data_IF_258544620826
#
_entry.id   IF_258544620826
#
_cell.length_a   1.000
_cell.length_b   1.000
_cell.length_c   1.000
_cell.angle_alpha   90.00
_cell.angle_beta   90.00
_cell.angle_gamma   90.00
#
_symmetry.space_group_name_H-M   'P 1'
#
loop_
_entity.id
_entity.type
_entity.pdbx_description
1 polymer ?
#
# COMPACT_ATOMS: atom_id res chain seq x y z
N UNK A 1 -14.50 -8.30 9.45
CA UNK A 1 -13.89 -9.50 10.52
C UNK A 1 -15.32 -9.74 11.21
N UNK A 2 -16.46 -9.73 10.98
CA UNK A 2 -17.68 -9.85 11.47
C UNK A 2 -18.61 -11.37 10.55
N UNK A 3 -18.12 -11.85 9.62
CA UNK A 3 -18.25 -12.95 8.49
C UNK A 3 -17.76 -14.00 8.70
N UNK A 4 -16.49 -13.93 9.79
CA UNK A 4 -16.12 -15.49 9.70
C UNK A 4 -16.38 -16.66 11.22
N UNK A 5 -17.21 -15.15 11.95
CA UNK A 5 -17.59 -16.28 13.27
C UNK A 5 -19.16 -16.99 12.87
N UNK A 6 -20.14 -16.79 11.61
CA UNK A 6 -20.96 -17.36 11.19
C UNK A 6 -20.85 -19.30 11.26
N UNK A 7 -19.87 -19.13 10.37
CA UNK A 7 -18.93 -20.60 9.69
C UNK A 7 -18.65 -21.85 11.19
N UNK A 8 -18.60 -21.40 12.78
CA UNK A 8 -18.05 -22.52 13.37
C UNK A 8 -19.00 -22.44 14.32
N UNK A 9 -20.21 -21.72 14.17
CA UNK A 9 -21.47 -22.17 15.07
C UNK A 9 -22.63 -23.42 14.31
N UNK A 10 -22.50 -23.29 12.95
CA UNK A 10 -23.84 -24.13 12.48
C UNK A 10 -23.65 -25.39 12.37
N UNK A 11 -22.28 -26.31 12.86
CA UNK A 11 -22.43 -27.92 12.97
C UNK A 11 -22.54 -27.94 14.35
N UNK A 12 -23.26 -27.15 15.72
CA UNK A 12 -23.70 -28.08 16.66
C UNK A 12 -24.61 -27.48 17.34
N UNK A 13 -25.67 -27.44 16.45
CA UNK A 13 -26.97 -27.66 16.76
C UNK A 13 -28.07 -26.84 17.69
N UNK A 14 -27.08 -25.57 18.53
CA UNK A 14 -27.53 -24.87 19.82
C UNK A 14 -28.14 -23.33 19.33
N UNK A 15 -29.30 -22.89 18.52
CA UNK A 15 -30.27 -22.05 18.73
C UNK A 15 -31.53 -22.23 18.93
N UNK A 16 -32.15 -21.43 19.39
CA UNK A 16 -33.63 -20.93 20.13
C UNK A 16 -34.30 -20.41 18.48
N UNK A 17 -35.23 -21.31 18.00
CA UNK A 17 -35.99 -21.11 16.27
C UNK A 17 -36.48 -19.27 16.41
N UNK A 18 -36.68 -19.04 17.31
CA UNK A 18 -37.06 -17.41 17.43
C UNK A 18 -35.60 -16.26 16.76
N UNK A 19 -34.75 -17.24 17.09
CA UNK A 19 -33.60 -15.92 16.87
C UNK A 19 -32.97 -16.15 15.24
N UNK A 20 -33.43 -17.62 14.86
CA UNK A 20 -33.27 -18.01 13.59
C UNK A 20 -33.88 -16.89 12.79
N UNK A 21 -35.48 -16.27 13.01
CA UNK A 21 -36.42 -16.02 12.26
C UNK A 21 -35.99 -14.31 11.95
N UNK A 22 -35.35 -14.11 12.88
CA UNK A 22 -34.62 -12.67 13.10
C UNK A 22 -33.43 -12.19 12.12
N UNK A 23 -32.82 -13.45 12.41
CA UNK A 23 -31.65 -13.16 11.62
C UNK A 23 -31.52 -13.44 10.03
N UNK A 24 -32.76 -14.86 9.83
CA UNK A 24 -32.48 -15.01 8.50
C UNK A 24 -33.49 -13.73 7.94
N UNK A 25 -34.51 -12.94 8.54
CA UNK A 25 -35.25 -11.47 7.89
C UNK A 25 -34.15 -10.38 8.12
N UNK A 26 -33.11 -10.12 8.75
CA UNK A 26 -31.99 -9.09 8.67
C UNK A 26 -31.29 -9.74 7.25
N UNK A 27 -30.74 -10.53 7.29
CA UNK A 27 -30.22 -11.00 5.94
C UNK A 27 -31.02 -11.11 4.99
N UNK A 28 -32.28 -12.10 4.96
CA UNK A 28 -32.97 -11.24 3.46
C UNK A 28 -32.82 -9.60 3.09
N UNK A 29 -33.08 -9.06 3.97
CA UNK A 29 -33.01 -7.52 4.05
C UNK A 29 -31.63 -6.81 3.80
N UNK A 30 -30.84 -7.00 3.48
CA UNK A 30 -29.21 -6.91 3.14
C UNK A 30 -29.03 -7.19 1.86
N UNK A 31 -29.69 -8.57 1.47
CA UNK A 31 -29.40 -9.36 -0.24
C UNK A 31 -30.61 -8.76 -0.91
N UNK A 32 -31.82 -8.41 -0.44
CA UNK A 32 -32.36 -7.41 -1.22
C UNK A 32 -32.37 -6.32 -2.23
N UNK A 33 -31.59 -5.53 -1.13
CA UNK A 33 -30.68 -4.20 -1.73
C UNK A 33 -29.48 -4.13 -2.53
N UNK A 34 -29.04 -5.54 -3.05
CA UNK A 34 -27.98 -5.21 -3.97
C UNK A 34 -27.91 -6.37 -4.96
N UNK A 35 -28.80 -6.74 -5.37
CA UNK A 35 -29.26 -7.53 -6.41
C UNK A 35 -30.67 -7.38 -7.06
N UNK A 36 -31.13 -6.06 -8.02
CA UNK A 36 -32.05 -5.79 -8.90
C UNK A 36 -31.70 -5.92 -10.43
N UNK A 37 -30.77 -6.37 -10.55
CA UNK A 37 -31.11 -6.74 -12.39
C UNK A 37 -30.30 -8.20 -12.64
N UNK A 38 -31.36 -8.13 -13.34
CA UNK A 38 -31.70 -9.47 -14.36
C UNK A 38 -32.33 -10.82 -13.42
N UNK A 39 -33.44 -10.68 -13.52
CA UNK A 39 -33.81 -12.41 -14.17
C UNK A 39 -35.31 -12.29 -15.38
N UNK A 40 -34.38 -12.53 -16.51
CA UNK A 40 -35.51 -12.88 -17.49
C UNK A 40 -35.75 -14.31 -17.49
N UNK A 41 -36.81 -14.81 -17.03
CA UNK A 41 -37.18 -15.86 -17.05
C UNK A 41 -38.63 -15.78 -17.38
N UNK A 42 -39.19 -15.94 -18.68
CA UNK A 42 -40.66 -15.53 -18.83
C UNK A 42 -41.71 -16.79 -18.47
N UNK A 43 -43.12 -16.42 -17.64
CA UNK A 43 -44.50 -17.24 -18.21
C UNK A 43 -45.33 -15.98 -18.29
N UNK A 44 -46.51 -16.12 -19.22
CA UNK A 44 -47.42 -15.85 -19.78
C UNK A 44 -48.34 -14.88 -18.70
N UNK A 45 -48.80 -14.11 -19.78
CA UNK A 45 -50.39 -13.43 -19.26
C UNK A 45 -50.44 -11.93 -18.26
N UNK A 46 -51.57 -11.52 -19.03
CA UNK A 46 -51.95 -9.92 -18.42
C UNK A 46 -51.19 -8.99 -18.80
N UNK A 47 -50.68 -8.59 -19.76
CA UNK A 47 -50.78 -6.86 -20.17
C UNK A 47 -52.40 -6.64 -19.92
N UNK A 48 -52.99 -5.52 -19.10
CA UNK A 48 -54.46 -5.18 -19.30
C UNK A 48 -54.40 -4.82 -17.51
N UNK A 49 -53.98 -3.43 -17.20
CA UNK A 49 -55.17 -2.52 -16.92
C UNK A 49 -53.75 -0.86 -16.51
N UNK A 50 -54.32 -0.08 -16.44
CA UNK A 50 -53.71 1.21 -15.99
C UNK A 50 -52.40 1.67 -16.78
N UNK A 51 -52.69 2.10 -18.09
CA UNK A 51 -52.37 3.59 -18.65
C UNK A 51 -53.94 4.25 -18.11
N UNK A 52 -53.63 5.51 -17.19
CA UNK A 52 -54.27 6.60 -16.97
C UNK A 52 -53.56 7.54 -15.82
N UNK A 53 -52.41 8.10 -15.55
CA UNK A 53 -51.95 8.82 -15.00
C UNK A 53 -50.49 9.43 -15.79
N UNK A 54 -50.84 10.69 -16.89
CA UNK A 54 -49.38 11.07 -17.52
C UNK A 54 -48.42 11.49 -16.61
N UNK A 55 -48.08 10.72 -15.68
CA UNK A 55 -46.60 10.22 -15.01
C UNK A 55 -45.58 9.46 -16.07
N UNK A 56 -44.52 10.32 -17.09
CA UNK A 56 -43.42 9.35 -17.63
C UNK A 56 -42.62 8.66 -16.57
N UNK A 57 -42.36 7.20 -16.07
CA UNK A 57 -41.13 7.29 -14.78
C UNK A 57 -40.05 7.99 -15.25
N UNK A 58 -39.81 9.05 -14.35
CA UNK A 58 -38.78 9.44 -14.46
C UNK A 58 -37.71 8.31 -14.46
N UNK A 59 -36.51 8.29 -14.81
CA UNK A 59 -35.47 7.32 -15.05
C UNK A 59 -35.19 7.72 -12.95
N UNK A 60 -35.45 6.61 -12.52
CA UNK A 60 -34.34 6.31 -10.89
C UNK A 60 -33.43 6.24 -11.74
N UNK A 61 -32.62 7.38 -11.55
CA UNK A 61 -31.21 7.31 -11.59
C UNK A 61 -30.99 6.82 -10.34
N UNK A 62 -30.77 5.92 -9.81
CA UNK A 62 -29.90 5.17 -9.03
C UNK A 62 -28.44 6.14 -9.09
N UNK A 63 -28.06 6.48 -8.36
CA UNK A 63 -27.30 7.29 -8.12
C UNK A 63 -26.57 6.00 -7.05
N UNK A 64 -25.97 5.32 -7.37
CA UNK A 64 -24.76 5.08 -7.15
C UNK A 64 -24.28 5.87 -6.52
N UNK A 65 -23.72 5.64 -5.26
CA UNK A 65 -23.43 6.62 -4.52
C UNK A 65 -21.54 6.87 -4.79
N UNK A 66 -20.91 7.94 -4.49
CA UNK A 66 -19.41 7.93 -5.17
C UNK A 66 -19.19 6.56 -5.02
N UNK A 67 -18.24 6.22 -5.90
CA UNK A 67 -17.11 5.32 -5.75
C UNK A 67 -16.13 5.66 -4.87
N UNK A 68 -16.24 5.72 -3.58
CA UNK A 68 -15.39 5.98 -2.36
C UNK A 68 -13.57 6.19 -3.13
N UNK A 69 -13.40 4.93 -3.66
CA UNK A 69 -12.00 4.25 -4.40
C UNK A 69 -12.72 3.88 -5.88
N UNK A 70 -11.36 3.97 -6.18
CA UNK A 70 -10.84 3.13 -7.84
C UNK A 70 -10.16 2.05 -7.05
N UNK A 71 -10.55 0.80 -7.12
CA UNK A 71 -9.72 -0.13 -6.13
C UNK A 71 -9.05 -0.93 -8.10
N UNK A 72 -8.14 -1.44 -7.23
CA UNK A 72 -7.58 -1.74 -5.67
C UNK A 72 -7.11 -0.65 -5.50
N UNK A 73 -7.07 -0.58 -3.81
CA UNK A 73 -6.37 0.67 -3.26
C UNK A 73 -4.91 -0.11 -2.35
N UNK A 74 -4.02 0.51 -2.75
CA UNK A 74 -2.86 0.29 -2.32
C UNK A 74 -2.78 0.74 -1.20
N UNK A 75 -1.92 0.17 0.01
CA UNK A 75 -1.13 1.13 1.10
C UNK A 75 -0.31 0.00 1.63
N UNK A 76 0.58 0.70 2.62
CA UNK A 76 1.59 -0.57 3.75
C UNK A 76 0.78 -0.91 4.33
N UNK A 77 1.30 -2.11 5.14
CA UNK A 77 0.82 -2.97 6.17
C UNK A 77 0.28 -1.94 7.39
N UNK A 78 1.23 -1.28 7.88
CA UNK A 78 0.91 -0.22 9.01
C UNK A 78 -0.03 0.72 8.95
N UNK A 79 -0.57 1.01 8.05
CA UNK A 79 -1.75 1.93 7.48
C UNK A 79 -3.17 1.00 7.50
N UNK A 80 -2.96 -0.25 7.56
CA UNK A 80 -4.06 -1.31 7.06
C UNK A 80 -5.94 -0.80 8.19
N UNK A 81 -5.50 0.21 9.26
CA UNK A 81 -6.50 0.18 10.08
C UNK A 81 -6.81 2.09 9.74
N UNK A 82 -6.19 2.72 8.81
CA UNK A 82 -6.21 3.90 9.17
C UNK A 82 -7.51 4.45 7.89
N UNK A 83 -8.37 5.58 8.34
CA UNK A 83 -9.01 6.47 7.45
C UNK A 83 -7.53 6.69 5.77
N UNK A 84 -8.76 6.16 4.62
CA UNK A 84 -7.87 6.13 3.55
C UNK A 84 -8.44 6.93 2.64
N UNK A 85 -7.76 8.04 2.48
CA UNK A 85 -8.16 9.12 2.11
C UNK A 85 -7.46 9.20 0.10
N UNK A 86 -8.28 8.98 -0.98
CA UNK A 86 -7.74 8.58 -2.15
C UNK A 86 -7.77 10.51 -2.83
N UNK A 87 -6.64 10.94 -2.70
CA UNK A 87 -6.13 12.12 -2.99
C UNK A 87 -5.81 12.11 -5.07
N UNK A 88 -5.34 11.15 -5.04
CA UNK A 88 -5.25 10.94 -6.04
C UNK A 88 -5.32 9.25 -6.79
N UNK A 89 -5.26 9.12 -7.92
CA UNK A 89 -5.91 7.20 -8.60
C UNK A 89 -4.02 7.05 -8.79
N UNK A 90 -3.61 6.01 -8.81
CA UNK A 90 -2.55 5.25 -9.42
C UNK A 90 -1.19 6.22 -9.03
N UNK A 91 -0.26 5.45 -9.87
CA UNK A 91 1.05 6.23 -9.77
C UNK A 91 1.58 7.14 -10.57
N UNK A 92 2.16 8.42 -10.47
CA UNK A 92 2.69 9.21 -12.00
C UNK A 92 3.36 9.13 -12.57
N UNK A 93 4.58 7.95 -12.32
CA UNK A 93 5.89 7.32 -12.46
C UNK A 93 5.09 6.45 -13.69
N UNK A 94 4.67 5.25 -12.91
CA UNK A 94 4.02 3.62 -13.64
C UNK A 94 4.97 3.16 -14.34
N UNK A 95 5.96 3.53 -14.59
CA UNK A 95 7.34 2.48 -15.32
C UNK A 95 8.24 1.75 -14.97
N UNK A 96 8.02 1.74 -13.67
CA UNK A 96 8.51 0.34 -12.81
C UNK A 96 8.31 -0.90 -13.20
N UNK A 97 9.31 -1.49 -13.76
CA UNK A 97 8.80 -2.95 -14.43
C UNK A 97 8.11 -4.47 -13.18
N UNK A 98 8.99 -3.86 -12.53
CA UNK A 98 8.33 -4.80 -11.37
C UNK A 98 7.14 -4.19 -10.63
N UNK A 99 6.54 -3.32 -10.79
CA UNK A 99 5.02 -2.82 -10.11
C UNK A 99 4.11 -3.07 -11.02
N UNK A 100 3.02 -4.12 -10.43
CA UNK A 100 1.98 -4.41 -11.39
C UNK A 100 0.80 -3.55 -10.32
N UNK A 101 0.60 -2.96 -9.76
CA UNK A 101 -0.82 -1.99 -8.82
C UNK A 101 -0.95 -1.66 -9.91
N UNK A 102 -0.91 -0.18 -10.92
CA UNK A 102 -0.85 0.40 -11.02
C UNK A 102 -1.32 0.50 -12.71
N UNK A 103 -0.87 -1.35 -13.31
CA UNK A 103 -1.24 -1.21 -14.83
C UNK A 103 -2.56 -1.30 -15.49
N UNK A 104 -3.70 -1.85 -14.43
CA UNK A 104 -4.72 -1.56 -14.96
C UNK A 104 -5.28 -0.21 -15.54
N UNK A 105 -6.11 0.11 -16.51
CA UNK A 105 -6.72 1.06 -17.39
C UNK A 105 -7.41 2.14 -16.49
N UNK A 106 -8.15 1.70 -15.46
CA UNK A 106 -8.77 2.21 -14.08
C UNK A 106 -7.93 3.02 -13.18
N UNK A 107 -6.64 2.29 -13.10
CA UNK A 107 -5.62 3.12 -12.02
C UNK A 107 -4.57 4.01 -12.99
N UNK A 108 -5.42 4.32 -14.48
CA UNK A 108 -4.55 5.54 -14.53
C UNK A 108 -4.63 6.89 -13.48
N UNK A 109 -3.06 7.54 -13.60
CA UNK A 109 -2.73 8.50 -13.23
C UNK A 109 -3.75 9.76 -12.94
N UNK A 110 -4.37 10.05 -12.27
CA UNK A 110 -5.06 11.58 -11.86
C UNK A 110 -5.48 12.16 -11.07
N UNK A 111 -5.22 13.39 -10.50
CA UNK A 111 -5.34 13.97 -9.40
C UNK A 111 -6.97 14.17 -9.27
N UNK A 112 -7.56 14.02 -8.02
CA UNK A 112 -8.60 13.94 -7.47
C UNK A 112 -9.21 15.64 -7.40
N UNK A 113 -10.06 15.92 -8.03
CA UNK A 113 -10.83 17.22 -7.72
C UNK A 113 -10.85 18.15 -6.44
N UNK A 114 -11.21 19.23 -6.26
CA UNK A 114 -11.50 19.87 -5.13
C UNK A 114 -12.96 19.25 -4.49
N UNK A 115 -13.84 19.06 -5.24
CA UNK A 115 -15.36 18.54 -4.96
C UNK A 115 -15.18 16.99 -4.60
N UNK A 116 -14.64 16.25 -5.23
CA UNK A 116 -14.53 14.92 -5.23
C UNK A 116 -13.46 14.71 -3.75
N UNK A 117 -12.98 15.28 -3.37
CA UNK A 117 -12.16 15.36 -2.07
C UNK A 117 -13.28 15.62 -0.52
N UNK A 118 -13.77 16.47 -0.67
CA UNK A 118 -14.31 17.11 0.22
C UNK A 118 -15.73 16.20 0.28
N UNK A 119 -16.11 15.63 -1.14
CA UNK A 119 -17.57 14.40 -1.04
C UNK A 119 -16.62 13.30 -0.02
N UNK A 120 -15.72 13.05 -0.84
CA UNK A 120 -14.99 11.88 -0.18
C UNK A 120 -14.82 12.29 1.49
N UNK A 121 -14.47 12.91 1.84
CA UNK A 121 -13.48 13.42 3.57
C UNK A 121 -15.61 13.42 4.11
N UNK A 122 -16.63 13.79 3.65
CA UNK A 122 -18.03 14.23 4.43
C UNK A 122 -18.66 12.97 4.63
N UNK A 123 -17.89 11.36 3.67
CA UNK A 123 -18.48 9.97 3.75
C UNK A 123 -17.59 9.45 5.07
N UNK A 124 -16.28 9.81 5.08
CA UNK A 124 -15.35 9.31 5.60
C UNK A 124 -15.14 9.65 6.99
N UNK A 125 -15.49 10.81 7.15
CA UNK A 125 -16.11 11.53 8.61
C UNK A 125 -17.65 10.80 9.11
N UNK A 126 -18.33 10.93 7.71
CA UNK A 126 -19.95 9.90 8.26
C UNK A 126 -19.72 8.68 8.77
N UNK A 127 -19.06 7.63 8.18
CA UNK A 127 -18.25 6.17 8.52
C UNK A 127 -17.33 6.04 9.89
N UNK A 128 -16.64 7.15 9.87
CA UNK A 128 -15.67 7.11 11.41
C UNK A 128 -16.31 7.48 12.08
N UNK A 129 -17.60 8.37 12.79
CA UNK A 129 -18.27 8.28 13.36
C UNK A 129 -19.32 7.22 13.78
N UNK A 130 -19.45 6.16 13.15
CA UNK A 130 -20.28 5.27 13.25
C UNK A 130 -19.56 4.49 13.78
N UNK A 131 -18.53 4.12 13.79
CA UNK A 131 -17.32 3.69 14.29
C UNK A 131 -16.91 3.42 15.58
N UNK A 132 -17.60 4.45 16.41
CA UNK A 132 -17.69 3.68 17.62
C UNK A 132 -15.65 4.63 18.49
N UNK A 133 -14.95 5.14 17.35
CA UNK A 133 -13.79 4.70 17.14
C UNK A 133 -13.36 5.60 18.59
N UNK A 134 -12.54 4.89 19.98
CA UNK A 134 -11.97 5.29 20.85
C UNK A 134 -10.40 5.94 20.71
N UNK A 135 -10.14 6.16 19.82
CA UNK A 135 -8.46 6.82 19.51
C UNK A 135 -8.69 7.69 18.31
N UNK A 136 -7.73 8.78 18.71
CA UNK A 136 -8.00 9.86 16.95
C UNK A 136 -7.61 9.03 15.77
N UNK A 137 -8.70 9.62 14.62
CA UNK A 137 -7.84 9.42 13.20
C UNK A 137 -6.46 9.37 12.67
N UNK A 138 -5.93 8.54 11.99
CA UNK A 138 -5.21 8.25 11.42
C UNK A 138 -5.86 8.59 9.85
N UNK A 139 -4.72 9.23 8.94
CA UNK A 139 -5.68 9.38 7.58
C UNK A 139 -4.09 8.67 6.37
N UNK A 140 -4.32 7.92 6.08
CA UNK A 140 -3.33 7.87 4.23
C UNK A 140 -3.74 8.31 3.45
N UNK A 141 -3.12 9.29 2.46
CA UNK A 141 -3.21 10.00 1.43
C UNK A 141 -2.56 9.04 0.67
N UNK A 142 -3.67 8.07 0.11
CA UNK A 142 -3.63 7.21 -1.44
C UNK A 142 -3.88 8.13 -2.25
N UNK A 143 -3.28 7.69 -3.50
CA UNK A 143 -3.07 6.37 -4.01
C UNK A 143 -1.21 6.18 -4.03
N UNK A 144 -0.95 5.87 -4.99
CA UNK A 144 0.82 5.08 -4.82
C UNK A 144 1.73 6.39 -5.44
N UNK A 145 1.07 7.81 -5.41
CA UNK A 145 2.15 9.49 -5.18
C UNK A 145 1.62 10.29 -5.10
N UNK A 146 0.67 10.90 -3.78
CA UNK A 146 0.30 11.36 -3.77
C UNK A 146 0.76 12.80 -3.75
N UNK A 147 2.23 12.64 -3.08
CA UNK A 147 3.14 14.13 -3.16
C UNK A 147 3.26 14.55 -4.28
N UNK A 148 3.10 14.24 -5.63
CA UNK A 148 3.19 14.24 -6.77
C UNK A 148 2.46 15.87 -6.64
N UNK A 149 1.19 16.31 -5.77
CA UNK A 149 0.49 17.46 -5.85
C UNK A 149 1.42 18.82 -5.64
N UNK A 150 1.27 19.78 -6.20
CA UNK A 150 2.04 20.69 -5.96
C UNK A 150 1.56 20.91 -4.33
N UNK A 151 2.88 21.84 -4.04
CA UNK A 151 2.56 21.98 -2.53
C UNK A 151 1.20 23.09 -1.87
N UNK A 152 0.65 24.13 -2.88
CA UNK A 152 -0.63 24.57 -2.53
C UNK A 152 -1.73 23.47 -2.36
N UNK A 153 -1.81 22.96 -3.45
CA UNK A 153 -3.03 21.26 -3.36
C UNK A 153 -2.79 20.60 -2.58
N UNK A 154 -1.47 20.08 -1.55
CA UNK A 154 -1.51 19.60 -0.72
C UNK A 154 -1.75 20.11 0.73
N UNK A 155 -1.29 21.57 1.20
CA UNK A 155 -1.74 22.46 2.02
C UNK A 155 -3.25 22.52 2.54
N UNK A 156 -3.76 22.88 1.20
CA UNK A 156 -5.51 22.28 0.87
C UNK A 156 -6.46 21.14 1.17
N UNK A 157 -5.79 19.84 1.08
CA UNK A 157 -5.87 18.76 1.68
C UNK A 157 -5.32 18.80 3.08
N UNK A 158 -4.58 19.06 3.61
CA UNK A 158 -4.64 18.39 4.86
C UNK A 158 -5.26 19.59 5.54
N UNK A 159 -5.87 20.55 5.30
CA UNK A 159 -6.78 21.69 6.43
C UNK A 159 -7.86 21.05 6.05
N UNK A 160 -8.30 20.87 5.02
CA UNK A 160 -9.85 19.80 4.70
C UNK A 160 -9.88 18.31 5.86
N UNK A 161 -8.52 17.91 5.57
CA UNK A 161 -8.61 16.42 6.75
C UNK A 161 -8.78 16.98 8.12
N UNK A 162 -7.94 18.29 8.60
CA UNK A 162 -8.02 18.60 9.56
C UNK A 162 -9.52 18.90 9.95
N UNK A 163 -10.02 20.13 9.17
CA UNK A 163 -11.64 20.25 9.54
C UNK A 163 -12.77 19.24 9.54
N UNK A 164 -12.12 18.21 8.75
CA UNK A 164 -13.17 16.67 9.18
C UNK A 164 -12.80 16.05 10.16
N UNK A 165 -11.50 15.79 10.16
CA UNK A 165 -10.81 15.34 11.51
C UNK A 165 -10.37 15.89 12.73
N UNK A 166 -10.47 17.09 13.47
CA UNK A 166 -9.87 18.08 14.35
C UNK A 166 -8.76 17.38 14.89
N UNK A 167 -8.98 16.11 15.41
CA UNK A 167 -8.30 15.73 16.80
C UNK A 167 -7.14 14.40 15.59
N UNK A 168 -6.87 14.53 14.17
CA UNK A 168 -6.39 13.83 13.64
C UNK A 168 -5.32 13.51 14.17
N UNK A 169 -4.29 12.08 14.14
CA UNK A 169 -3.14 12.01 15.01
C UNK A 169 -2.03 12.16 13.95
N UNK A 170 -2.29 11.58 12.91
CA UNK A 170 -1.27 11.45 11.94
C UNK A 170 -1.80 11.37 10.29
N UNK A 171 -1.30 12.42 9.49
CA UNK A 171 -1.54 11.72 8.13
C UNK A 171 0.02 11.47 7.27
N UNK A 172 -0.16 10.51 7.03
CA UNK A 172 1.10 9.63 6.21
C UNK A 172 0.52 9.48 4.36
N UNK A 173 1.62 9.37 3.79
CA UNK A 173 1.26 9.24 2.38
C UNK A 173 2.58 8.39 1.65
N UNK A 174 2.31 7.52 0.56
CA UNK A 174 3.50 7.42 -0.25
C UNK A 174 4.25 8.93 -1.56
N UNK A 175 5.42 8.23 -1.16
CA UNK A 175 6.36 9.54 -2.12
C UNK A 175 7.39 8.78 -2.86
N UNK A 176 7.45 9.09 -4.11
CA UNK A 176 8.56 9.31 -4.97
C UNK A 176 9.55 9.77 -4.62
N UNK A 177 11.03 9.64 -4.40
CA UNK A 177 11.77 10.75 -4.25
C UNK A 177 12.18 12.03 -5.39
N UNK A 178 12.23 12.17 -6.94
CA UNK A 178 11.41 12.84 -7.51
C UNK A 178 10.30 13.60 -6.76
N UNK A 179 9.47 13.85 -6.22
CA UNK A 179 8.46 14.37 -5.77
C UNK A 179 8.82 15.25 -4.54
N UNK A 180 9.95 14.96 -3.69
CA UNK A 180 10.52 15.76 -2.56
C UNK A 180 11.43 16.83 -3.36
N UNK A 181 12.43 16.58 -4.32
CA UNK A 181 12.93 17.50 -5.38
C UNK A 181 12.72 18.80 -5.50
N UNK A 182 11.16 18.65 -5.91
CA UNK A 182 10.33 19.68 -6.65
C UNK A 182 9.74 20.67 -5.18
N UNK A 183 9.79 20.15 -4.21
CA UNK A 183 9.40 20.99 -2.83
C UNK A 183 10.61 21.30 -1.90
N UNK A 184 10.57 23.06 -1.22
CA UNK A 184 11.39 23.22 -0.38
C UNK A 184 11.65 22.61 0.68
N UNK A 185 12.39 22.29 1.99
CA UNK A 185 12.48 22.55 3.07
C UNK A 185 11.28 22.84 3.67
N UNK A 186 10.94 24.10 3.71
CA UNK A 186 9.99 24.71 4.23
C UNK A 186 8.64 24.55 3.48
N UNK A 187 8.51 23.96 2.36
CA UNK A 187 7.22 23.43 1.91
C UNK A 187 6.99 22.59 2.81
N UNK A 188 7.80 21.65 2.93
CA UNK A 188 7.69 20.33 3.84
C UNK A 188 7.47 20.10 5.16
N UNK A 189 8.18 21.26 5.74
CA UNK A 189 7.97 21.97 7.22
C UNK A 189 6.67 22.05 7.52
N UNK A 190 5.98 23.10 6.42
CA UNK A 190 4.51 23.69 6.42
C UNK A 190 3.49 22.18 6.47
N UNK A 191 3.75 21.59 5.29
CA UNK A 191 3.18 20.37 5.57
C UNK A 191 2.85 19.23 6.57
N UNK A 192 3.94 19.53 7.56
CA UNK A 192 4.26 19.08 8.85
C UNK A 192 3.38 19.41 9.75
N UNK A 193 3.26 21.03 9.59
CA UNK A 193 2.55 21.64 10.44
C UNK A 193 0.80 21.33 10.12
N UNK A 194 0.64 21.06 9.23
CA UNK A 194 -0.44 20.85 9.06
C UNK A 194 -1.06 19.45 8.92
N UNK A 195 -0.26 18.08 9.90
CA UNK A 195 -0.16 17.03 10.32
C UNK A 195 0.22 15.94 9.07
N UNK A 196 1.02 16.46 8.43
CA UNK A 196 1.65 15.49 7.54
C UNK A 196 3.05 14.79 8.34
N UNK A 197 3.11 13.45 8.53
CA UNK A 197 4.04 12.87 10.00
C UNK A 197 5.13 12.57 9.34
N UNK A 198 4.68 11.04 8.63
CA UNK A 198 5.21 10.36 7.69
C UNK A 198 5.03 10.01 6.26
N UNK A 199 6.30 10.46 5.56
CA UNK A 199 6.27 9.49 4.23
C UNK A 199 7.04 7.67 3.68
N UNK A 200 6.37 7.42 2.79
CA UNK A 200 6.73 5.93 2.97
C UNK A 200 7.45 6.08 1.71
N UNK A 201 9.16 6.19 1.24
CA UNK A 201 9.99 6.64 0.57
C UNK A 201 10.54 5.26 -0.52
N UNK A 202 9.29 5.02 -2.00
CA UNK A 202 10.07 3.94 -2.53
C UNK A 202 11.37 4.35 -3.16
N UNK A 203 12.75 3.27 -2.63
CA UNK A 203 13.79 3.51 -3.13
C UNK A 203 13.96 2.81 -3.76
N UNK A 204 13.41 1.22 -3.49
CA UNK A 204 13.67 -0.49 -3.92
C UNK A 204 14.74 -1.22 -3.92
N UNK A 205 15.62 -0.05 -4.66
CA UNK A 205 17.71 -0.66 -4.24
C UNK A 205 18.43 0.77 -4.07
N UNK A 206 19.90 0.38 -3.57
CA UNK A 206 20.65 1.77 -3.81
C UNK A 206 21.52 1.32 -4.81
N UNK A 207 21.43 0.51 -5.76
CA UNK A 207 22.06 0.58 -7.22
C UNK A 207 21.51 0.36 -8.04
N UNK A 208 22.41 1.50 -8.94
CA UNK A 208 22.12 2.66 -10.02
C UNK A 208 21.45 1.86 -11.37
N UNK A 209 22.23 0.89 -11.20
CA UNK A 209 22.14 -0.41 -12.87
C UNK A 209 20.95 -0.92 -12.35
N UNK A 210 20.40 -1.92 -10.62
CA UNK A 210 19.27 -2.11 -11.31
C UNK A 210 18.46 -1.31 -11.30
N UNK A 211 18.27 -0.02 -10.74
CA UNK A 211 16.92 1.04 -10.88
C UNK A 211 16.62 1.48 -12.27
N UNK A 212 17.82 1.52 -12.91
CA UNK A 212 17.61 1.55 -14.50
C UNK A 212 17.18 0.41 -15.08
N UNK A 213 17.84 -0.98 -14.91
CA UNK A 213 17.34 -1.87 -15.53
C UNK A 213 15.75 -1.75 -15.32
N UNK A 214 15.07 -1.65 -14.39
CA UNK A 214 13.75 -1.78 -13.67
C UNK A 214 13.16 -0.69 -13.98
N UNK A 215 13.42 0.56 -14.57
CA UNK A 215 13.26 1.93 -15.30
C UNK A 215 12.05 2.58 -13.74
N UNK A 216 12.94 2.54 -12.70
CA UNK A 216 12.81 2.99 -11.46
C UNK A 216 12.47 4.44 -11.86
N UNK A 217 13.40 4.87 -12.39
CA UNK A 217 13.66 6.22 -12.61
C UNK A 217 14.03 7.19 -11.66
N UNK A 218 14.91 6.57 -10.57
CA UNK A 218 15.74 7.16 -9.28
C UNK A 218 17.10 6.80 -9.04
N UNK A 219 17.91 7.33 -8.35
CA UNK A 219 19.37 7.05 -8.43
C UNK A 219 19.13 6.56 -6.97
N UNK A 220 20.45 6.09 -6.47
CA UNK A 220 20.77 6.22 -4.88
C UNK A 220 20.96 7.67 -4.60
N UNK A 221 21.28 8.46 -4.88
CA UNK A 221 21.97 9.69 -4.59
C UNK A 221 20.21 10.69 -4.55
N UNK A 222 19.17 10.26 -5.65
CA UNK A 222 17.66 11.20 -5.42
C UNK A 222 17.18 10.54 -4.13
N UNK A 223 17.77 9.58 -4.00
CA UNK A 223 17.01 8.44 -3.01
C UNK A 223 17.61 9.42 -1.28
N UNK A 224 18.85 9.73 -1.54
CA UNK A 224 19.72 10.36 -0.42
C UNK A 224 19.20 11.28 -0.38
N UNK A 225 19.29 12.34 -1.34
CA UNK A 225 18.76 13.40 -1.52
C UNK A 225 17.07 14.00 -0.82
N UNK A 226 16.25 13.00 -1.08
CA UNK A 226 15.01 13.14 -0.86
C UNK A 226 14.54 12.40 0.68
N UNK A 227 15.19 11.76 1.31
CA UNK A 227 15.55 11.40 2.47
C UNK A 227 16.32 12.06 3.68
N UNK A 228 17.19 13.18 3.19
CA UNK A 228 17.26 14.13 4.07
C UNK A 228 16.46 15.15 3.76
N UNK A 229 16.16 15.47 3.23
CA UNK A 229 15.11 16.65 2.56
C UNK A 229 13.85 16.90 3.57
N UNK A 230 13.70 15.21 4.09
CA UNK A 230 12.68 14.69 4.77
C UNK A 230 13.05 14.72 6.00
N UNK A 231 14.08 14.82 6.66
CA UNK A 231 14.71 14.85 8.19
C UNK A 231 15.04 15.92 7.94
N UNK A 232 15.41 16.93 7.30
CA UNK A 232 15.29 18.67 7.75
C UNK A 232 13.80 19.20 7.74
N UNK A 233 12.99 18.90 7.14
CA UNK A 233 11.74 19.13 7.39
C UNK A 233 11.19 18.91 8.77
N UNK A 234 11.72 17.69 9.62
CA UNK A 234 11.15 17.26 10.54
C UNK A 234 10.28 16.32 10.52
N UNK A 235 10.28 15.46 9.54
CA UNK A 235 9.37 14.54 8.79
C UNK A 235 9.70 12.86 9.32
N UNK A 236 9.12 12.13 9.18
CA UNK A 236 9.98 10.42 9.44
C UNK A 236 9.84 10.20 8.06
N UNK A 237 10.57 9.45 7.68
CA UNK A 237 10.68 8.69 6.76
C UNK A 237 10.72 7.28 6.68
N UNK A 238 10.00 6.39 6.11
CA UNK A 238 9.89 5.18 6.02
C UNK A 238 10.27 4.65 4.81
N UNK A 239 11.30 3.81 4.86
CA UNK A 239 11.97 3.55 3.43
C UNK A 239 11.88 2.02 3.01
N UNK A 240 11.20 1.27 1.97
CA UNK A 240 11.97 -0.02 1.44
C UNK A 240 12.25 -0.45 0.18
N UNK A 241 13.07 -1.31 0.49
CA UNK A 241 14.37 -2.39 -0.32
C UNK A 241 14.08 -3.57 -0.85
N UNK A 242 13.60 -3.94 -1.73
CA UNK A 242 13.29 -5.25 -2.56
C UNK A 242 14.17 -6.41 -2.67
N UNK A 243 14.63 -7.48 -1.88
CA UNK A 243 15.36 -8.31 -2.09
C UNK A 243 14.63 -8.60 -3.59
N UNK A 244 15.84 -9.42 -3.94
CA UNK A 244 15.84 -10.00 -5.51
C UNK A 244 15.70 -9.33 -6.02
N UNK A 245 15.79 -8.06 -6.45
CA UNK A 245 15.62 -7.47 -8.07
C UNK A 245 16.27 -7.02 -8.69
N UNK A 246 17.92 -7.58 -7.85
CA UNK A 246 18.91 -7.85 -8.75
C UNK A 246 19.33 -8.78 -9.82
N UNK A 247 18.61 -10.21 -9.02
CA UNK A 247 18.27 -11.09 -9.44
C UNK A 247 19.79 -12.20 -9.17
N UNK A 248 20.08 -13.03 -9.64
CA UNK A 248 21.51 -13.73 -9.31
C UNK A 248 22.91 -13.07 -8.97
N UNK A 249 22.59 -12.39 -10.40
CA UNK A 249 23.87 -11.64 -10.96
C UNK A 249 23.97 -10.57 -10.11
N UNK A 250 23.04 -9.33 -9.86
CA UNK A 250 23.41 -8.57 -9.14
C UNK A 250 22.99 -8.49 -7.71
N UNK A 251 22.68 -9.65 -6.84
CA UNK A 251 22.60 -9.60 -5.60
C UNK A 251 23.16 -9.07 -4.90
N UNK A 252 24.53 -9.74 -4.87
CA UNK A 252 25.61 -8.93 -4.10
C UNK A 252 25.72 -7.85 -3.84
N UNK A 253 25.89 -7.10 -5.06
CA UNK A 253 25.77 -5.66 -5.29
C UNK A 253 24.74 -4.66 -4.86
N UNK A 254 23.34 -5.39 -5.01
CA UNK A 254 22.33 -4.59 -4.62
C UNK A 254 22.21 -4.60 -2.97
N UNK A 255 22.28 -5.65 -1.86
CA UNK A 255 22.45 -5.62 -0.71
C UNK A 255 23.96 -4.64 -0.38
N UNK A 256 25.06 -4.61 -0.89
CA UNK A 256 26.15 -3.38 -0.40
C UNK A 256 25.72 -2.27 -0.85
N UNK A 257 25.23 -1.99 -1.80
CA UNK A 257 24.82 -0.47 -1.96
C UNK A 257 23.90 0.12 -1.79
N UNK A 258 22.50 -1.04 -1.24
CA UNK A 258 21.51 -0.66 -0.35
C UNK A 258 21.28 -0.28 0.71
N UNK A 259 22.81 -1.03 1.07
CA UNK A 259 23.35 -0.38 2.45
C UNK A 259 24.26 0.46 2.53
N UNK A 260 24.99 0.90 2.12
CA UNK A 260 25.63 2.43 1.58
C UNK A 260 25.00 3.46 1.93
N UNK A 261 23.77 3.52 1.24
CA UNK A 261 22.27 4.66 1.28
C UNK A 261 21.82 4.40 2.17
N UNK A 262 21.44 3.60 2.83
CA UNK A 262 20.46 3.20 3.86
C UNK A 262 21.41 4.13 4.52
N UNK A 263 23.04 3.38 5.20
CA UNK A 263 23.81 4.01 5.97
C UNK A 263 23.93 5.67 6.15
N UNK A 264 24.19 6.33 4.36
CA UNK A 264 24.36 7.86 4.87
C UNK A 264 23.03 8.47 5.06
N UNK A 265 21.62 7.80 4.71
CA UNK A 265 20.67 8.35 4.67
C UNK A 265 20.03 8.84 6.00
N UNK A 266 20.12 7.31 7.08
CA UNK A 266 19.85 7.18 8.45
C UNK A 266 18.04 6.97 8.01
N UNK A 267 17.26 6.63 7.75
CA UNK A 267 15.89 6.77 7.82
C UNK A 267 15.31 6.44 9.35
N UNK A 268 14.02 6.89 9.23
CA UNK A 268 13.39 6.55 10.96
C UNK A 268 12.86 5.05 10.56
N UNK A 269 12.66 4.84 9.37
CA UNK A 269 12.27 3.10 9.18
C UNK A 269 12.36 2.56 8.08
N UNK A 270 13.22 1.62 8.59
CA UNK A 270 13.45 0.62 6.92
C UNK A 270 13.26 -0.94 6.97
N UNK A 271 12.03 -0.84 6.09
CA UNK A 271 11.14 -2.32 5.44
C UNK A 271 11.93 -2.91 4.33
N UNK A 272 11.92 -4.50 4.68
CA UNK A 272 12.40 -5.07 3.45
C UNK A 272 11.60 -5.87 2.78
N UNK A 273 11.36 -5.81 2.19
CA UNK A 273 10.37 -7.01 0.47
C UNK A 273 11.25 -7.70 0.08
N UNK A 274 10.45 -9.08 -0.69
CA UNK A 274 11.08 -9.72 -1.52
C UNK A 274 10.34 -9.50 -3.03
N UNK A 275 11.31 -9.11 -3.89
CA UNK A 275 10.61 -9.09 -4.92
C UNK A 275 9.42 -10.17 -5.72
N UNK A 276 8.18 -10.18 -6.42
CA UNK A 276 7.50 -11.24 -7.00
C UNK A 276 6.67 -10.78 -8.36
N UNK A 277 6.20 -11.75 -8.65
CA UNK A 277 5.72 -11.66 -10.00
C UNK A 277 4.36 -12.00 -10.69
N UNK A 278 2.90 -12.00 -9.58
CA UNK A 278 1.68 -12.39 -9.78
C UNK A 278 1.55 -12.39 -11.15
N UNK A 279 2.03 -11.52 -12.26
CA UNK A 279 1.25 -11.65 -13.57
C UNK A 279 2.28 -11.83 -14.58
N UNK A 280 3.05 -12.51 -13.93
CA UNK A 280 4.44 -13.18 -14.70
C UNK A 280 5.76 -11.73 -14.95
N UNK A 281 7.34 -12.39 -14.80
CA UNK A 281 8.21 -12.29 -15.21
C UNK A 281 8.66 -11.26 -16.62
N UNK A 282 7.85 -11.39 -17.33
CA UNK A 282 8.09 -11.05 -18.64
C UNK A 282 8.70 -9.52 -18.66
N UNK A 283 7.83 -8.49 -17.91
CA UNK A 283 7.75 -7.23 -18.37
C UNK A 283 9.25 -6.82 -17.34
N UNK A 284 9.67 -7.31 -16.54
CA UNK A 284 10.70 -7.47 -15.64
C UNK A 284 11.97 -7.52 -16.43
N UNK A 285 11.94 -8.74 -16.91
CA UNK A 285 13.12 -9.70 -17.24
C UNK A 285 13.16 -8.94 -18.18
N UNK A 286 12.52 -8.23 -19.14
CA UNK A 286 13.29 -7.29 -20.44
C UNK A 286 14.34 -6.27 -20.23
N UNK A 287 14.36 -6.01 -18.93
CA UNK A 287 15.79 -4.97 -18.36
C UNK A 287 16.72 -6.03 -18.32
N UNK A 288 16.82 -7.27 -18.24
CA UNK A 288 17.72 -8.09 -18.40
C UNK A 288 18.69 -8.40 -19.12
N UNK A 289 17.78 -8.67 -20.13
CA UNK A 289 18.43 -9.19 -21.60
C UNK A 289 19.33 -8.36 -22.10
N UNK A 290 20.82 -8.80 -21.82
CA UNK A 290 22.21 -7.83 -21.98
C UNK A 290 22.84 -8.58 -23.40
N UNK A 291 21.94 -9.72 -24.10
CA UNK A 291 22.78 -10.28 -25.50
C UNK A 291 23.26 -11.67 -24.37
N UNK A 292 23.93 -11.72 -23.54
CA UNK A 292 24.24 -12.75 -22.70
C UNK A 292 23.05 -14.23 -22.29
N UNK A 293 23.50 -15.06 -22.78
CA UNK A 293 22.89 -16.61 -22.98
C UNK A 293 21.97 -16.62 -21.46
N UNK A 294 22.08 -15.63 -20.66
CA UNK A 294 21.74 -16.16 -18.88
C UNK A 294 20.31 -15.45 -18.41
N UNK A 295 19.87 -14.32 -19.32
CA UNK A 295 18.86 -13.38 -19.08
C UNK A 295 18.68 -12.96 -16.92
N UNK A 296 17.28 -12.93 -16.96
CA UNK A 296 17.11 -12.95 -15.44
C UNK A 296 16.95 -13.88 -14.60
N UNK A 297 17.88 -14.22 -13.83
CA UNK A 297 17.68 -15.29 -12.60
C UNK A 297 16.94 -15.13 -11.04
N UNK A 298 16.00 -15.63 -10.71
CA UNK A 298 15.40 -15.52 -9.62
C UNK A 298 16.12 -16.39 -8.67
N UNK A 299 16.40 -15.10 -7.48
CA UNK A 299 16.87 -15.84 -6.59
C UNK A 299 16.00 -17.04 -5.97
N UNK A 300 16.88 -18.15 -5.51
CA UNK A 300 16.30 -19.11 -4.48
C UNK A 300 15.52 -18.46 -3.07
N UNK A 301 14.98 -19.11 -2.14
CA UNK A 301 14.89 -19.00 -0.70
C UNK A 301 16.16 -18.48 -0.15
N UNK A 302 16.78 -19.62 -0.33
CA UNK A 302 18.34 -19.21 0.63
C UNK A 302 19.05 -18.15 0.11
N UNK A 303 18.95 -17.94 -1.62
CA UNK A 303 20.00 -16.76 -2.01
C UNK A 303 19.42 -15.36 -1.59
N UNK A 304 17.86 -15.28 -1.40
CA UNK A 304 17.45 -14.21 -0.64
C UNK A 304 17.79 -14.24 0.64
N UNK A 305 18.05 -15.15 1.25
CA UNK A 305 18.36 -14.85 2.95
C UNK A 305 19.83 -14.67 2.48
N UNK A 306 20.51 -15.28 1.87
CA UNK A 306 21.97 -14.70 1.92
C UNK A 306 22.49 -13.05 1.52
N UNK A 307 21.43 -12.47 0.56
CA UNK A 307 21.31 -11.28 0.23
C UNK A 307 21.08 -10.19 1.57
N UNK A 308 19.99 -10.69 2.49
CA UNK A 308 19.31 -10.60 3.19
C UNK A 308 20.61 -10.10 4.57
N UNK A 309 21.16 -11.09 4.48
CA UNK A 309 22.03 -11.58 5.41
C UNK A 309 23.44 -10.39 5.08
N UNK A 310 23.95 -10.47 4.26
CA UNK A 310 24.71 -9.49 3.33
C UNK A 310 24.35 -7.75 3.54
N UNK A 311 23.10 -7.62 3.19
CA UNK A 311 22.62 -6.73 3.03
C UNK A 311 22.38 -5.92 5.26
N UNK A 312 22.03 -6.77 6.15
CA UNK A 312 22.03 -6.58 7.39
C UNK A 312 23.38 -6.14 7.99
N UNK A 313 24.28 -7.00 7.42
CA UNK A 313 25.82 -6.91 8.26
C UNK A 313 26.24 -6.08 7.92
N UNK A 314 25.89 -5.23 6.51
CA UNK A 314 26.43 -3.86 6.00
C UNK A 314 25.92 -3.01 6.51
N UNK A 315 24.93 -2.60 7.30
CA UNK A 315 23.74 -1.59 7.80
C UNK A 315 24.79 -1.69 9.35
N UNK A 316 24.76 -0.42 9.21
CA UNK A 316 25.68 1.26 9.85
C UNK A 316 24.14 2.08 10.75
N UNK A 317 23.29 1.19 11.05
CA UNK A 317 22.22 2.53 11.21
C UNK A 317 22.13 2.46 12.61
N UNK A 318 21.52 3.57 13.22
CA UNK A 318 21.93 4.50 14.66
C UNK A 318 20.68 4.12 15.44
N UNK A 319 19.35 4.43 14.78
CA UNK A 319 17.72 4.21 15.42
C UNK A 319 16.85 4.53 14.70
N UNK A 320 17.26 3.17 13.61
CA UNK A 320 16.26 3.17 12.77
C UNK A 320 15.99 1.60 12.92
N UNK A 321 13.94 2.10 13.14
CA UNK A 321 13.40 1.01 13.17
C UNK A 321 13.03 -0.13 11.79
N UNK A 322 13.98 -1.30 12.25
CA UNK A 322 13.53 -2.42 10.53
C UNK A 322 12.79 -3.52 11.42
N UNK A 323 12.18 -3.55 9.54
CA UNK A 323 11.23 -4.55 9.91
C UNK A 323 11.59 -5.47 8.53
N UNK A 324 10.92 -6.41 8.64
CA UNK A 324 11.36 -7.59 7.47
C UNK A 324 10.07 -8.53 7.60
N UNK A 325 9.05 -7.91 8.25
CA UNK A 325 7.58 -8.69 8.28
C UNK A 325 6.84 -9.08 7.53
N UNK A 326 6.93 -8.49 6.27
CA UNK A 326 5.72 -7.86 5.54
C UNK A 326 5.67 -9.56 5.01
N UNK A 327 4.38 -10.14 4.33
CA UNK A 327 4.04 -11.00 3.96
C UNK A 327 4.56 -11.79 2.60
N UNK A 328 5.91 -11.08 2.28
CA UNK A 328 6.20 -11.90 1.10
C UNK A 328 7.50 -11.76 1.12
N UNK A 329 8.22 -11.84 2.81
CA UNK A 329 9.54 -12.20 2.98
C UNK A 329 9.21 -13.51 3.64
N UNK A 330 10.72 -14.39 3.38
CA UNK A 330 10.81 -15.66 3.86
C UNK A 330 11.17 -15.74 5.49
N UNK A 331 12.09 -14.75 5.84
CA UNK A 331 12.20 -14.79 7.29
C UNK A 331 11.55 -13.24 7.91
N UNK A 332 10.74 -13.44 8.86
CA UNK A 332 10.45 -12.02 9.92
C UNK A 332 10.93 -11.73 10.54
N UNK A 333 11.70 -10.92 10.23
CA UNK A 333 12.79 -10.12 11.16
C UNK A 333 12.36 -8.29 11.89
N UNK A 334 12.53 -8.18 13.18
CA UNK A 334 12.10 -6.79 13.50
C UNK A 334 13.67 -6.46 14.42
N UNK A 335 13.16 -4.88 14.53
CA UNK A 335 14.63 -4.39 15.57
C UNK A 335 14.73 -3.34 15.37
N UNK A 336 15.35 -2.59 16.76
CA UNK A 336 16.37 -0.92 16.40
C UNK A 336 17.28 -1.45 16.16
N UNK A 337 17.93 -1.05 14.74
CA UNK A 337 19.41 -1.56 13.69
C UNK A 337 20.57 -1.68 15.15
N UNK A 338 20.47 -0.06 15.29
CA UNK A 338 22.09 0.04 16.46
C UNK A 338 22.22 -0.60 17.90
N UNK A 339 20.72 -1.26 18.09
CA UNK A 339 21.02 -1.82 19.56
C UNK A 339 20.49 -3.52 19.00
N UNK A 340 20.09 -3.92 17.72
CA UNK A 340 19.77 -5.45 17.78
C UNK A 340 20.53 -6.14 16.57
N UNK A 341 21.38 -5.21 15.99
CA UNK A 341 21.45 -5.75 14.86
C UNK A 341 22.46 -7.17 15.06
N UNK A 342 23.65 -6.74 16.38
CA UNK A 342 23.89 -8.34 16.27
C UNK A 342 23.04 -9.61 16.66
N UNK A 343 21.71 -9.25 17.45
CA UNK A 343 20.73 -10.04 17.25
C UNK A 343 20.15 -11.20 15.90
N UNK A 344 19.90 -9.51 14.98
CA UNK A 344 19.41 -9.74 13.96
C UNK A 344 20.25 -10.89 12.82
N UNK A 345 21.13 -10.28 13.15
CA UNK A 345 22.82 -11.61 12.18
C UNK A 345 22.70 -12.77 13.04
N UNK A 346 22.20 -13.01 14.29
CA UNK A 346 22.40 -14.73 14.86
C UNK A 346 21.35 -15.63 14.07
N UNK A 347 20.09 -14.51 14.18
CA UNK A 347 18.58 -15.27 13.19
C UNK A 347 19.03 -15.25 11.91
N UNK A 348 19.80 -14.62 11.19
CA UNK A 348 19.78 -14.54 9.57
C UNK A 348 20.91 -15.94 9.68
N UNK A 349 22.25 -16.11 10.31
CA UNK A 349 22.75 -17.22 10.66
C UNK A 349 22.27 -18.41 10.89
N UNK A 350 20.99 -18.23 11.87
CA UNK A 350 20.46 -19.55 12.55
C UNK A 350 19.75 -20.11 10.62
N UNK A 351 18.82 -19.06 10.15
CA UNK A 351 17.79 -19.88 9.10
C UNK A 351 19.02 -20.23 7.74
N UNK A 352 20.80 -19.43 7.82
CA UNK A 352 21.17 -19.98 6.61
C UNK A 352 21.87 -21.35 7.18
N UNK A 353 21.58 -22.00 7.94
CA UNK A 353 22.11 -23.12 9.29
C UNK A 353 20.91 -23.99 8.80
N UNK A 354 20.05 -23.74 8.22
CA UNK A 354 18.12 -24.39 8.43
C UNK A 354 18.08 -24.67 9.61
N UNK A 355 18.69 -23.97 10.66
CA UNK A 355 17.97 -23.87 12.13
C UNK A 355 16.47 -23.11 12.56
N UNK A 356 16.44 -21.94 11.33
CA UNK A 356 14.77 -21.77 11.44
C UNK A 356 14.22 -22.34 9.72
N UNK A 357 12.89 -22.45 10.47
CA UNK A 357 12.10 -22.42 9.41
C UNK A 357 11.46 -21.39 8.19
N UNK A 358 12.14 -21.36 7.24
CA UNK A 358 11.79 -20.34 5.92
C UNK A 358 10.01 -20.49 6.01
N UNK A 359 9.19 -19.13 6.02
CA UNK A 359 7.86 -19.15 5.54
C UNK A 359 7.81 -19.68 3.90
N UNK A 360 6.67 -20.54 4.17
CA UNK A 360 6.40 -21.59 2.58
C UNK A 360 5.99 -20.69 1.40
N UNK A 361 6.83 -20.56 0.46
CA UNK A 361 5.69 -20.00 -0.78
C UNK A 361 4.40 -19.57 -0.85
N UNK A 362 3.93 -20.83 -0.26
CA UNK A 362 1.81 -20.73 -0.49
C UNK A 362 1.88 -19.99 0.68
N UNK A 363 2.42 -19.21 1.59
CA UNK A 363 2.15 -18.71 3.15
C UNK A 363 2.76 -17.27 2.96
N UNK A 364 3.09 -17.14 1.61
CA UNK A 364 3.41 -15.82 0.98
C UNK A 364 2.23 -14.68 0.25
N UNK A 365 2.46 -13.64 0.58
CA UNK A 365 1.08 -12.85 -0.37
C UNK A 365 1.85 -11.30 -0.24
N UNK A 366 1.27 -10.75 -1.08
CA UNK A 366 1.27 -9.42 -1.36
C UNK A 366 0.10 -8.30 -0.77
#
# INVERSE_FOLDING_TARGET
>A
MAVSIFYIAYGQGRLPRQLIRRVVAAAFAIATCRYAATFVLGASSSARSMQRAGCRPGRIVVATGPDLYVEPVFRPPAEAANIILQVTNGCSWNRCTYCEMYTAEQKAFRAKSPDEIRSDLEMLKALHKLEAASAPPRVFLADGDAMTLPTARLREILSLVREAFPDVARVSSYCLPRNIRGKSVEDLAELRHLGLRTLYVGCESGDDEILQRVGKGETSETSFQAIQKIREAGLKSSVMILHGLGGRQLSRQHAVNSAKLMNAAQPDFLSTLVVSFPLGRDRFAAGFEDGTSQGFQELSPEEVIEEMSLFVTGLELRRTIFRSDHASNYLALQGVLGRDKKRLILELDAARAGLVELRPEWARGL
#
